data_IF_513202101902
#
_entry.id   IF_513202101902
#
_cell.length_a   1.000
_cell.length_b   1.000
_cell.length_c   1.000
_cell.angle_alpha   90.00
_cell.angle_beta   90.00
_cell.angle_gamma   90.00
#
_symmetry.space_group_name_H-M   'P 1'
#
loop_
_entity.id
_entity.type
_entity.pdbx_description
1 polymer ?
#
# COMPACT_ATOMS: atom_id res chain seq x y z
N UNK A 1 18.03 -9.11 1.27
CA UNK A 1 16.80 -9.97 0.68
C UNK A 1 15.60 -8.54 0.50
N UNK A 2 14.92 -8.52 -0.28
CA UNK A 2 14.04 -7.67 -0.34
C UNK A 2 12.84 -8.27 -0.39
N UNK A 3 11.57 -7.74 -0.17
CA UNK A 3 10.41 -8.24 0.15
C UNK A 3 9.01 -7.31 0.12
N UNK A 4 8.32 -7.46 -0.54
CA UNK A 4 6.52 -6.92 -0.93
C UNK A 4 5.86 -7.17 0.10
N UNK A 5 5.80 -6.91 1.43
CA UNK A 5 4.60 -7.52 2.54
C UNK A 5 2.87 -6.98 1.84
N UNK A 6 2.18 -7.71 0.95
CA UNK A 6 1.43 -7.68 0.23
C UNK A 6 -0.46 -7.71 1.65
N UNK A 7 -0.54 -6.25 1.31
CA UNK A 7 -1.57 -6.65 1.94
C UNK A 7 -2.57 -5.47 1.05
N UNK A 8 -3.81 -5.20 1.56
CA UNK A 8 -4.94 -4.48 0.94
C UNK A 8 -5.08 -2.78 1.59
N UNK A 9 -4.84 -2.00 0.89
CA UNK A 9 -5.56 -0.60 1.16
C UNK A 9 -6.76 -0.37 1.61
N UNK A 10 -6.75 1.08 2.40
CA UNK A 10 -7.76 1.67 2.27
C UNK A 10 -7.93 2.65 1.31
N UNK A 11 -9.02 2.62 0.09
CA UNK A 11 -9.45 2.89 -0.89
C UNK A 11 -10.08 4.56 -0.36
N UNK A 12 -10.38 5.68 -1.10
CA UNK A 12 -11.08 7.33 -0.78
C UNK A 12 -12.49 6.41 -1.44
N UNK A 13 -13.10 6.80 -0.39
CA UNK A 13 -14.57 6.63 -0.03
C UNK A 13 -15.60 8.01 0.06
N UNK A 14 -15.76 8.70 -1.32
CA UNK A 14 -16.21 9.81 -1.00
C UNK A 14 -17.59 9.81 -0.09
N UNK A 15 -17.85 8.84 0.25
CA UNK A 15 -19.37 9.39 1.00
C UNK A 15 -18.80 9.29 2.49
N UNK A 16 -17.61 9.17 2.87
CA UNK A 16 -16.60 9.19 3.74
C UNK A 16 -15.44 10.33 4.11
N UNK A 17 -15.59 11.03 2.70
CA UNK A 17 -14.37 11.77 2.54
C UNK A 17 -13.57 12.72 3.67
N UNK A 18 -14.76 12.60 5.03
CA UNK A 18 -14.18 13.53 6.27
C UNK A 18 -12.48 12.35 7.03
N UNK A 19 -12.39 11.11 6.62
CA UNK A 19 -11.73 10.49 7.43
C UNK A 19 -10.29 10.17 6.57
N UNK A 20 -10.38 10.31 5.48
CA UNK A 20 -8.98 10.34 4.42
C UNK A 20 -7.81 11.84 3.86
N UNK A 21 -7.18 11.59 4.21
CA UNK A 21 -6.66 12.57 3.07
C UNK A 21 -6.12 12.39 2.01
N UNK A 22 -6.95 13.16 1.15
CA UNK A 22 -7.43 13.31 -0.16
C UNK A 22 -5.99 13.21 -1.30
N UNK A 23 -4.89 13.37 -1.05
CA UNK A 23 -3.85 13.52 -1.44
C UNK A 23 -2.74 12.37 -1.64
N UNK A 24 -2.85 11.85 -0.20
CA UNK A 24 -2.31 10.76 0.37
C UNK A 24 -3.50 9.22 0.38
N UNK A 25 -4.56 9.11 -0.30
CA UNK A 25 -4.90 8.13 0.17
C UNK A 25 -5.20 7.87 -1.22
N UNK A 26 -5.48 5.88 -0.82
CA UNK A 26 -5.29 5.45 -2.66
C UNK A 26 -6.85 5.93 -3.07
N UNK A 27 -6.71 5.67 -4.76
CA UNK A 27 -7.72 5.69 -5.62
C UNK A 27 -8.39 4.35 -6.00
N UNK A 28 -9.29 4.22 -6.44
CA UNK A 28 -9.91 3.01 -7.42
C UNK A 28 -9.32 2.95 -8.38
N UNK A 29 -8.79 2.44 -9.25
CA UNK A 29 -8.52 1.93 -10.82
C UNK A 29 -7.17 3.01 -10.96
N UNK A 30 -6.39 3.24 -9.86
CA UNK A 30 -5.02 4.25 -10.32
C UNK A 30 -4.04 2.89 -9.74
N UNK A 31 -4.68 1.59 -10.02
CA UNK A 31 -2.90 0.58 -10.10
C UNK A 31 -2.63 0.28 -8.60
N UNK A 32 -1.82 -0.64 -8.38
CA UNK A 32 -1.32 -1.01 -6.84
C UNK A 32 -0.90 0.45 -6.03
N UNK A 33 -0.97 -0.39 -5.23
CA UNK A 33 -0.90 0.92 -3.94
C UNK A 33 0.43 0.39 -3.11
N UNK A 34 1.33 1.79 -2.80
CA UNK A 34 2.40 1.46 -2.23
C UNK A 34 2.34 1.96 -0.75
N UNK A 35 2.37 1.76 0.08
CA UNK A 35 2.60 2.30 1.59
C UNK A 35 4.14 2.08 2.17
N UNK A 36 4.61 3.26 2.10
CA UNK A 36 5.74 3.47 3.11
C UNK A 36 5.49 3.13 4.32
N UNK A 37 4.85 3.27 5.28
CA UNK A 37 4.52 3.18 6.43
C UNK A 37 2.85 2.66 6.45
N UNK A 38 2.33 2.45 7.56
CA UNK A 38 0.93 2.31 8.12
C UNK A 38 1.43 2.35 9.99
N UNK A 39 0.76 1.80 10.94
CA UNK A 39 0.74 2.35 11.78
C UNK A 39 -0.19 3.16 12.85
N UNK A 40 0.41 4.26 13.64
CA UNK A 40 -0.68 5.09 14.33
C UNK A 40 0.37 5.71 15.34
N UNK A 41 -0.31 6.67 16.21
CA UNK A 41 0.01 7.39 16.73
C UNK A 41 1.71 8.48 15.85
N UNK A 42 1.70 8.98 14.66
CA UNK A 42 3.38 9.05 14.43
C UNK A 42 3.83 7.57 14.19
N UNK A 43 3.56 7.03 13.18
CA UNK A 43 3.99 5.62 12.77
C UNK A 43 4.47 4.35 13.32
N UNK A 44 3.94 4.55 14.64
CA UNK A 44 4.02 3.37 16.03
C UNK A 44 3.41 2.25 15.89
N UNK A 45 4.42 1.23 15.82
CA UNK A 45 4.05 -0.53 15.05
C UNK A 45 4.06 -0.31 13.68
N UNK A 46 4.85 0.63 13.10
CA UNK A 46 4.94 0.20 11.55
C UNK A 46 6.25 -0.44 11.28
N UNK A 47 6.76 -1.23 9.75
CA UNK A 47 7.62 -0.92 9.30
C UNK A 47 7.72 0.68 8.45
N UNK A 48 8.77 1.28 8.54
CA UNK A 48 9.25 2.87 7.88
C UNK A 48 10.10 2.16 6.55
N UNK A 49 9.65 1.89 5.59
CA UNK A 49 10.63 1.34 4.53
C UNK A 49 11.61 2.54 3.96
N UNK A 50 12.54 2.10 3.97
CA UNK A 50 14.09 3.28 3.32
C UNK A 50 13.73 3.89 2.29
N UNK A 51 13.98 5.05 1.85
CA UNK A 51 13.73 5.47 0.28
C UNK A 51 14.84 5.51 -0.27
N UNK A 52 15.67 4.75 -0.27
CA UNK A 52 16.18 3.73 -1.32
C UNK A 52 15.62 2.65 -2.18
N UNK A 53 14.78 1.74 -1.28
CA UNK A 53 14.09 0.34 -1.51
C UNK A 53 12.26 1.21 -2.06
N UNK A 54 12.09 2.26 -1.66
CA UNK A 54 10.67 2.72 -2.36
C UNK A 54 11.23 2.88 -3.62
N UNK A 55 12.22 3.64 -4.14
CA UNK A 55 12.85 4.22 -5.40
C UNK A 55 13.05 3.25 -6.35
N UNK A 56 13.45 1.85 -5.71
CA UNK A 56 13.84 1.00 -6.37
C UNK A 56 12.73 0.13 -6.60
N UNK A 57 11.85 -0.46 -6.16
CA UNK A 57 10.61 -0.51 -6.36
C UNK A 57 9.62 0.45 -7.33
N UNK A 58 9.72 1.73 -7.04
CA UNK A 58 9.19 2.71 -8.13
C UNK A 58 9.65 2.05 -9.69
N UNK A 59 11.05 2.36 -9.63
CA UNK A 59 11.97 1.95 -10.98
C UNK A 59 11.25 1.01 -11.67
N UNK A 60 10.96 -0.16 -10.87
CA UNK A 60 10.72 -1.54 -11.66
C UNK A 60 9.48 -1.51 -11.89
N UNK A 61 8.56 -0.97 -11.06
CA UNK A 61 7.20 -0.66 -11.84
C UNK A 61 6.96 0.15 -12.48
N UNK A 62 7.36 1.24 -13.03
CA UNK A 62 7.96 2.07 -14.41
C UNK A 62 8.20 1.80 -15.45
N UNK A 63 9.40 0.92 -15.24
CA UNK A 63 10.09 0.17 -16.77
C UNK A 63 9.04 -1.17 -16.88
N UNK A 64 8.16 -1.74 -15.85
CA UNK A 64 7.53 -2.89 -16.47
C UNK A 64 5.93 -2.07 -16.77
N UNK A 65 5.74 -0.62 -16.71
CA UNK A 65 4.47 -0.68 -16.91
C UNK A 65 3.28 -0.40 -16.37
N UNK A 66 3.54 -1.01 -15.03
CA UNK A 66 2.33 -1.06 -13.70
C UNK A 66 2.23 0.59 -13.82
N UNK A 67 0.85 0.44 -13.30
CA UNK A 67 0.46 1.61 -12.89
C UNK A 67 0.47 1.82 -11.57
N UNK A 68 0.97 2.18 -10.55
CA UNK A 68 0.68 2.50 -8.95
C UNK A 68 0.25 4.19 -8.56
N UNK A 69 0.21 3.92 -7.31
CA UNK A 69 0.17 4.87 -6.30
C UNK A 69 0.43 4.77 -5.05
N UNK A 70 0.72 5.88 -4.12
CA UNK A 70 0.98 5.90 -2.73
C UNK A 70 0.36 6.05 -2.06
N UNK A 71 -0.45 5.24 -1.01
CA UNK A 71 -1.65 5.29 -0.06
C UNK A 71 -1.14 5.39 1.49
N UNK A 72 -1.65 6.24 2.28
CA UNK A 72 -1.90 6.38 3.92
C UNK A 72 -3.13 5.58 4.45
N UNK A 73 -2.98 5.34 5.58
CA UNK A 73 -4.34 4.74 6.06
C UNK A 73 -5.08 5.27 6.51
N UNK A 74 -5.80 6.53 5.72
CA UNK A 74 -6.60 7.82 6.89
C UNK A 74 -5.76 9.04 6.84
N UNK A 75 -6.41 10.07 7.34
CA UNK A 75 -5.63 11.33 8.18
C UNK A 75 -5.12 10.30 9.04
N UNK A 76 -4.14 11.49 9.59
CA UNK A 76 -3.33 11.68 10.48
C UNK A 76 -4.26 11.33 12.05
N UNK A 77 -4.15 10.60 13.16
CA UNK A 77 -5.09 10.31 13.86
C UNK A 77 -6.25 9.75 14.12
N UNK A 78 -6.69 9.61 12.19
CA UNK A 78 -8.11 8.99 12.05
C UNK A 78 -7.92 7.27 12.56
N UNK A 79 -7.12 6.64 12.57
CA UNK A 79 -7.37 5.21 12.26
C UNK A 79 -5.86 4.83 13.00
N UNK A 80 -5.47 3.63 12.76
CA UNK A 80 -4.56 2.67 13.24
C UNK A 80 -4.04 1.44 12.21
N UNK A 81 -2.98 1.59 11.74
CA UNK A 81 -2.94 0.55 11.03
C UNK A 81 -1.55 -0.84 11.40
N UNK A 82 -0.85 -1.19 10.86
CA UNK A 82 0.25 -2.27 11.46
C UNK A 82 -0.03 -3.51 10.49
N UNK A 83 0.88 -4.04 9.57
CA UNK A 83 0.74 -5.04 8.68
C UNK A 83 2.13 -5.87 9.38
N UNK A 84 2.31 -6.96 8.74
CA UNK A 84 3.50 -8.03 9.08
C UNK A 84 4.56 -7.64 8.46
N UNK A 85 5.29 -6.54 8.10
CA UNK A 85 5.98 -6.03 7.17
C UNK A 85 7.05 -5.93 8.64
N UNK A 86 6.66 -5.33 9.57
CA UNK A 86 7.70 -4.79 10.59
C UNK A 86 8.35 -6.04 11.02
N UNK A 87 7.68 -7.33 11.05
CA UNK A 87 8.05 -8.54 11.53
C UNK A 87 9.48 -9.14 10.69
N UNK A 88 9.23 -8.79 9.63
CA UNK A 88 9.71 -9.27 8.02
C UNK A 88 11.11 -8.53 8.70
N UNK A 89 11.29 -7.03 8.19
CA UNK A 89 11.97 -6.19 8.55
C UNK A 89 12.87 -6.05 9.70
N UNK A 90 11.94 -6.82 10.75
CA UNK A 90 13.22 -7.02 12.12
C UNK A 90 14.48 -8.01 11.86
N UNK A 91 13.77 -8.78 10.60
CA UNK A 91 15.14 -10.08 10.47
C UNK A 91 16.06 -10.17 9.33
N UNK A 92 16.14 -8.38 8.90
CA UNK A 92 17.02 -7.99 8.17
C UNK A 92 16.52 -7.60 6.83
N UNK A 93 15.84 -8.08 6.22
CA UNK A 93 15.04 -7.57 4.94
C UNK A 93 14.66 -5.88 4.77
N UNK A 94 15.09 -5.55 3.58
CA UNK A 94 14.17 -4.19 3.15
C UNK A 94 12.96 -4.81 2.67
N UNK A 95 11.87 -4.23 3.72
CA UNK A 95 10.09 -4.55 3.19
C UNK A 95 9.39 -3.04 3.24
N UNK A 96 8.79 -3.54 2.05
CA UNK A 96 7.68 -1.84 1.83
C UNK A 96 6.62 -2.96 1.80
N UNK A 97 5.51 -2.25 1.80
CA UNK A 97 3.89 -2.22 2.29
C UNK A 97 3.16 -2.08 0.72
N UNK A 98 2.69 -2.86 -0.04
CA UNK A 98 2.11 -2.99 -0.97
C UNK A 98 0.68 -3.71 -1.73
N UNK A 99 -0.28 -3.02 -2.41
CA UNK A 99 -1.22 -4.40 -2.39
C UNK A 99 -2.12 -3.27 -2.87
N UNK A 100 -3.89 -4.01 -3.32
CA UNK A 100 -4.53 -3.30 -3.81
C UNK A 100 -5.62 -2.68 -3.02
N UNK A 101 -6.06 -1.45 -3.75
CA UNK A 101 -6.94 -0.98 -2.92
C UNK A 101 -8.24 -1.03 -3.09
N UNK A 102 -9.04 -1.27 -1.84
CA UNK A 102 -10.31 -1.70 -1.23
C UNK A 102 -11.39 -0.90 -0.47
N UNK A 103 -12.92 -0.63 -0.72
CA UNK A 103 -13.50 -0.13 -0.29
C UNK A 103 -13.86 -1.09 0.57
N UNK A 104 -15.06 -0.27 1.51
CA UNK A 104 -15.60 -1.37 3.31
C UNK A 104 -14.33 -2.28 4.04
N UNK A 105 -13.41 -2.24 3.72
CA UNK A 105 -12.32 -3.07 4.22
C UNK A 105 -12.92 -3.99 5.40
N UNK A 106 -13.05 -4.98 5.62
CA UNK A 106 -13.35 -6.04 6.57
C UNK A 106 -15.04 -5.89 6.65
N UNK A 107 -16.16 -5.42 5.73
CA UNK A 107 -17.02 -6.10 5.59
C UNK A 107 -17.57 -6.90 4.96
N UNK A 108 -18.21 -8.01 5.26
CA UNK A 108 -19.42 -9.06 4.76
C UNK A 108 -18.73 -8.85 2.85
N UNK A 109 -18.86 -7.88 2.67
CA UNK A 109 -18.82 -7.77 0.75
C UNK A 109 -17.80 -6.15 0.44
N UNK A 110 -16.43 -6.87 0.64
CA UNK A 110 -15.35 -5.81 -0.13
C UNK A 110 -15.42 -5.87 -1.52
N UNK A 111 -15.37 -4.42 -2.20
CA UNK A 111 -15.53 -3.95 -3.26
C UNK A 111 -13.81 -3.46 -3.38
N UNK A 112 -13.21 -3.90 -4.96
CA UNK A 112 -12.01 -3.74 -5.22
C UNK A 112 -12.16 -3.21 -7.04
N UNK A 113 -11.56 -2.31 -7.70
CA UNK A 113 -11.18 -2.32 -9.15
C UNK A 113 -10.77 -3.41 -9.80
N UNK A 114 -10.82 -3.56 -10.80
CA UNK A 114 -10.55 -4.92 -11.76
C UNK A 114 -9.36 -4.74 -12.25
N UNK A 115 -9.30 -3.31 -12.19
CA UNK A 115 -7.94 -2.62 -12.96
C UNK A 115 -6.45 -2.80 -11.77
N UNK A 116 -6.76 -2.30 -10.64
CA UNK A 116 -6.22 -2.78 -9.75
C UNK A 116 -5.86 -3.92 -9.52
N UNK A 117 -6.28 -5.02 -9.07
CA UNK A 117 -6.07 -6.48 -9.15
C UNK A 117 -5.48 -6.82 -10.17
N UNK A 118 -5.25 -6.55 -11.28
CA UNK A 118 -3.97 -6.70 -12.34
C UNK A 118 -3.06 -5.96 -12.34
N UNK A 119 -3.19 -4.65 -12.09
CA UNK A 119 -2.03 -4.10 -11.81
C UNK A 119 -0.98 -4.33 -10.46
N UNK A 120 -1.93 -4.75 -9.51
CA UNK A 120 -1.02 -5.73 -8.31
C UNK A 120 -0.63 -6.72 -9.00
N UNK A 121 -1.35 -7.80 -9.54
CA UNK A 121 -0.31 -8.48 -10.07
C UNK A 121 0.73 -8.98 -10.61
N UNK A 122 0.58 -7.72 -12.02
CA UNK A 122 1.62 -7.22 -12.81
C UNK A 122 3.32 -6.64 -12.02
N UNK A 123 2.81 -5.88 -11.12
CA UNK A 123 3.76 -4.91 -9.91
C UNK A 123 4.46 -6.14 -9.41
N UNK A 124 3.90 -7.78 -8.41
CA UNK A 124 4.36 -9.07 -7.96
C UNK A 124 5.42 -9.73 -8.78
N UNK A 125 4.70 -9.65 -10.13
CA UNK A 125 5.54 -10.26 -11.43
C UNK A 125 6.63 -9.51 -11.58
N UNK A 126 6.78 -8.28 -12.17
CA UNK A 126 7.58 -7.76 -12.65
C UNK A 126 8.61 -7.65 -11.00
N UNK A 127 8.34 -7.43 -10.25
CA UNK A 127 9.00 -7.42 -8.42
C UNK A 127 10.28 -8.79 -8.63
N UNK A 128 9.31 -9.91 -9.36
CA UNK A 128 10.14 -11.30 -9.84
C UNK A 128 11.31 -11.93 -10.16
N UNK A 129 10.96 -10.72 -11.25
CA UNK A 129 12.29 -11.24 -12.48
C UNK A 129 13.00 -10.43 -12.30
#
# INVERSE_FOLDING_TARGET
SKCLSADVTAAFDSAYASVSEKRNTSMLSYGVAMSKYTGSRGKSGSNDASAEFVAEIRNIFNENNVIWQTSELGKVDAGGGGTIAQFVANLGHETLDCGTPVLSMHAPFELTSKLDVYMTYKGYLAFFK
#
